data_IF_277574415698
#
_entry.id   IF_277574415698
#
_cell.length_a   1.000
_cell.length_b   1.000
_cell.length_c   1.000
_cell.angle_alpha   90.00
_cell.angle_beta   90.00
_cell.angle_gamma   90.00
#
_symmetry.space_group_name_H-M   'P 1'
#
loop_
_entity.id
_entity.type
_entity.pdbx_description
1 polymer ?
#
# COMPACT_ATOMS: atom_id res chain seq x y z
N UNK A 1 -7.10 -9.17 -6.55
CA UNK A 1 -7.18 -7.94 -5.29
C UNK A 1 -8.24 -7.26 -5.70
N UNK A 2 -8.45 -6.66 -6.36
CA UNK A 2 -9.44 -5.69 -6.67
C UNK A 2 -10.90 -5.80 -7.08
N UNK A 3 -11.06 -7.01 -7.64
CA UNK A 3 -12.54 -7.81 -7.54
C UNK A 3 -12.93 -8.13 -6.38
N UNK A 4 -11.36 -9.03 -5.14
CA UNK A 4 -12.50 -9.23 -4.00
C UNK A 4 -12.65 -8.40 -3.47
N UNK A 5 -11.86 -6.81 -3.61
CA UNK A 5 -12.29 -5.99 -2.08
C UNK A 5 -14.02 -5.04 -2.68
N UNK A 6 -13.87 -5.21 -4.14
CA UNK A 6 -15.17 -4.52 -4.42
C UNK A 6 -16.10 -5.19 -4.30
N UNK A 7 -16.08 -7.23 -3.90
CA UNK A 7 -17.35 -7.95 -3.66
C UNK A 7 -16.99 -7.42 -2.22
N UNK A 8 -16.71 -7.71 -1.72
CA UNK A 8 -16.42 -7.03 -0.18
C UNK A 8 -17.10 -5.93 0.22
N UNK A 9 -17.14 -4.95 -0.56
CA UNK A 9 -17.30 -3.50 -0.23
C UNK A 9 -19.11 -3.71 -0.67
N UNK A 10 -19.32 -4.31 -1.87
CA UNK A 10 -20.64 -4.50 -2.07
C UNK A 10 -21.54 -5.14 -1.38
N UNK A 11 -20.90 -6.33 -0.92
CA UNK A 11 -21.87 -7.30 0.04
C UNK A 11 -21.77 -6.10 1.66
N UNK A 12 -21.06 -5.45 1.79
CA UNK A 12 -21.05 -4.69 2.85
C UNK A 12 -22.45 -3.76 2.75
N UNK A 13 -22.64 -3.11 1.75
CA UNK A 13 -23.71 -1.98 1.13
C UNK A 13 -24.69 -2.38 0.91
N UNK A 14 -24.91 -3.57 0.49
CA UNK A 14 -26.33 -4.56 0.59
C UNK A 14 -26.71 -4.98 1.91
N UNK A 15 -25.92 -5.32 2.58
CA UNK A 15 -26.19 -5.81 4.38
C UNK A 15 -26.29 -4.73 4.78
N UNK A 16 -26.08 -3.65 4.48
CA UNK A 16 -26.31 -2.05 5.30
C UNK A 16 -27.59 -1.73 4.97
N UNK A 17 -27.96 -1.75 3.29
CA UNK A 17 -29.27 -1.53 2.86
C UNK A 17 -30.67 -2.38 3.81
N UNK A 18 -30.41 -3.90 3.57
CA UNK A 18 -31.18 -4.63 4.41
C UNK A 18 -31.90 -4.13 5.81
N UNK A 19 -30.57 -3.92 6.59
CA UNK A 19 -30.48 -3.31 7.84
C UNK A 19 -31.15 -2.23 8.02
N UNK A 20 -31.06 -1.16 6.93
CA UNK A 20 -31.76 0.31 7.64
C UNK A 20 -33.74 0.07 7.31
N UNK A 21 -33.72 -0.67 6.18
CA UNK A 21 -35.37 -1.03 6.38
C UNK A 21 -36.00 -1.19 7.45
N UNK A 22 -35.07 -1.85 8.45
CA UNK A 22 -35.58 -2.70 9.39
C UNK A 22 -35.70 -1.60 10.66
N UNK A 23 -34.35 -1.46 10.87
CA UNK A 23 -33.87 0.20 12.14
C UNK A 23 -32.96 0.28 11.72
N UNK A 24 -32.25 1.74 11.61
CA UNK A 24 -31.66 2.74 11.89
C UNK A 24 -30.05 2.22 12.57
N UNK A 25 -30.81 2.27 14.30
CA UNK A 25 -29.22 1.28 14.97
C UNK A 25 -29.16 0.26 14.67
N UNK A 26 -29.41 -0.62 14.38
CA UNK A 26 -29.25 -2.54 13.82
C UNK A 26 -28.21 -1.97 12.38
N UNK A 27 -28.20 -1.53 11.31
CA UNK A 27 -27.98 -0.54 9.99
C UNK A 27 -26.46 -0.26 10.88
N UNK A 28 -26.53 0.89 11.20
CA UNK A 28 -24.99 1.56 12.48
C UNK A 28 -24.20 0.54 13.02
N UNK A 29 -24.79 -0.66 13.99
CA UNK A 29 -24.31 -1.73 14.22
C UNK A 29 -23.71 -2.80 13.59
N UNK A 30 -24.46 -2.82 12.46
CA UNK A 30 -24.02 -3.87 11.12
C UNK A 30 -22.31 -2.92 10.64
N UNK A 31 -22.94 -1.59 10.53
CA UNK A 31 -21.11 -1.12 9.72
C UNK A 31 -20.41 -0.90 10.32
N UNK A 32 -20.47 -0.64 11.91
CA UNK A 32 -19.13 -0.57 12.72
C UNK A 32 -18.84 -2.35 13.13
N UNK A 33 -19.84 -2.86 12.82
CA UNK A 33 -19.00 -4.49 12.87
C UNK A 33 -18.05 -4.99 11.84
N UNK A 34 -18.62 -4.77 10.74
CA UNK A 34 -18.20 -5.15 9.57
C UNK A 34 -16.78 -4.69 9.15
N UNK A 35 -16.35 -3.18 9.82
CA UNK A 35 -15.31 -2.67 9.54
C UNK A 35 -14.10 -2.91 10.61
N UNK A 36 -14.48 -3.51 11.89
CA UNK A 36 -14.03 -4.11 13.31
C UNK A 36 -13.49 -5.36 12.51
N UNK A 37 -14.99 -6.30 12.29
CA UNK A 37 -14.21 -7.62 12.20
C UNK A 37 -12.93 -7.85 11.15
N UNK A 38 -13.45 -7.34 9.67
CA UNK A 38 -12.44 -7.24 8.66
C UNK A 38 -11.36 -7.10 9.09
N UNK A 39 -11.26 -5.93 9.70
CA UNK A 39 -10.09 -4.81 10.22
C UNK A 39 -9.06 -5.97 11.20
N UNK A 40 -9.62 -6.38 12.03
CA UNK A 40 -9.16 -7.61 13.53
C UNK A 40 -8.72 -9.04 12.38
N UNK A 41 -9.35 -9.37 11.80
CA UNK A 41 -9.24 -10.76 10.70
C UNK A 41 -7.75 -10.11 10.15
N UNK A 42 -7.14 -8.72 9.31
CA UNK A 42 -6.68 -8.86 8.84
C UNK A 42 -5.21 -8.81 9.61
N UNK A 43 -5.19 -7.93 10.79
CA UNK A 43 -4.11 -8.29 11.92
C UNK A 43 -4.18 -9.22 12.45
N UNK A 44 -4.92 -9.84 12.59
CA UNK A 44 -4.86 -11.27 13.09
C UNK A 44 -4.02 -12.17 12.19
N UNK A 45 -4.50 -12.28 10.81
CA UNK A 45 -3.82 -13.07 9.99
C UNK A 45 -2.87 -12.56 9.50
N UNK A 46 -2.27 -11.12 9.44
CA UNK A 46 -0.74 -10.79 9.63
C UNK A 46 0.57 -11.24 10.70
N UNK A 47 -0.56 -10.42 11.54
CA UNK A 47 0.17 -11.42 12.69
C UNK A 47 0.93 -13.36 12.89
N UNK A 48 0.02 -13.80 12.52
CA UNK A 48 -0.23 -15.39 12.25
C UNK A 48 0.73 -15.98 11.38
N UNK A 49 1.05 -15.26 10.04
CA UNK A 49 1.47 -15.22 8.89
C UNK A 49 2.64 -15.04 9.04
N UNK A 50 2.84 -13.57 8.74
CA UNK A 50 4.26 -13.03 8.91
C UNK A 50 4.06 -11.77 9.39
N UNK A 51 4.72 -11.75 10.62
CA UNK A 51 4.94 -9.93 11.12
C UNK A 51 5.52 -9.10 10.44
N UNK A 52 6.68 -9.29 9.32
CA UNK A 52 6.82 -8.43 8.49
C UNK A 52 5.98 -7.82 7.55
N UNK A 53 5.10 -8.18 7.12
CA UNK A 53 3.63 -8.16 6.44
C UNK A 53 3.65 -6.44 6.73
N UNK A 54 3.23 -6.14 7.88
CA UNK A 54 2.69 -4.99 8.77
C UNK A 54 3.43 -3.46 8.21
N UNK A 55 2.32 -2.99 7.76
CA UNK A 55 2.83 -1.37 6.97
C UNK A 55 3.14 -1.63 5.56
N UNK A 56 3.10 -0.54 4.73
CA UNK A 56 3.71 0.14 3.64
C UNK A 56 5.06 -0.94 2.78
N UNK A 57 6.09 -1.43 3.95
CA UNK A 57 7.25 -1.56 3.43
C UNK A 57 7.95 -1.00 2.16
N UNK A 58 7.69 -0.03 1.86
CA UNK A 58 8.26 1.04 1.37
C UNK A 58 10.13 1.48 1.95
N UNK A 59 9.58 1.61 3.38
CA UNK A 59 10.96 2.45 4.28
C UNK A 59 11.89 0.88 4.06
N UNK A 60 11.51 0.05 4.12
CA UNK A 60 12.29 -1.32 4.32
C UNK A 60 13.08 -1.92 3.23
N UNK A 61 12.11 -2.17 1.96
CA UNK A 61 12.53 -2.43 0.68
C UNK A 61 13.80 -0.82 0.62
N UNK A 62 13.18 -0.03 0.71
CA UNK A 62 14.41 1.19 0.50
C UNK A 62 15.89 1.32 1.50
N UNK A 63 16.13 0.32 2.32
CA UNK A 63 17.01 0.19 3.35
C UNK A 63 18.13 -1.28 3.23
N UNK A 64 17.02 -1.94 2.15
CA UNK A 64 17.34 -3.22 1.46
C UNK A 64 18.34 -3.11 0.04
N UNK A 65 17.65 -1.64 -0.61
CA UNK A 65 18.51 -1.14 -1.66
C UNK A 65 19.98 -0.41 -1.54
N UNK A 66 19.76 -0.13 -0.53
CA UNK A 66 20.99 0.33 0.25
C UNK A 66 22.16 -0.56 0.63
N UNK A 67 21.29 -1.86 0.47
CA UNK A 67 22.67 -2.95 0.90
C UNK A 67 22.37 -3.66 2.38
N UNK A 68 21.13 -2.76 2.77
CA UNK A 68 21.00 -3.61 4.42
C UNK A 68 19.95 -5.08 4.13
N UNK A 69 20.86 -6.00 4.01
CA UNK A 69 20.18 -7.67 4.30
C UNK A 69 18.83 -7.48 5.31
N UNK A 70 18.06 -7.85 5.46
CA UNK A 70 16.67 -7.83 6.26
C UNK A 70 15.87 -9.24 5.94
N UNK A 71 16.49 -10.02 6.98
CA UNK A 71 16.21 -11.56 7.28
C UNK A 71 14.31 -11.95 7.38
N UNK A 72 13.59 -12.77 6.69
CA UNK A 72 12.65 -13.21 6.08
C UNK A 72 11.78 -11.86 6.00
N UNK A 73 12.01 -10.92 5.24
CA UNK A 73 11.42 -9.84 4.76
C UNK A 73 10.68 -9.92 3.66
N UNK A 74 11.97 -10.63 2.47
CA UNK A 74 11.38 -10.99 1.12
C UNK A 74 11.07 -12.57 1.02
N UNK A 75 10.32 -13.05 1.39
CA UNK A 75 9.77 -14.23 1.29
C UNK A 75 7.93 -14.40 0.69
N UNK A 76 8.45 -15.99 0.42
CA UNK A 76 6.74 -16.07 -0.42
C UNK A 76 5.33 -15.90 0.94
N UNK A 77 5.67 -16.47 1.66
CA UNK A 77 5.24 -16.43 3.50
C UNK A 77 4.43 -14.94 3.56
N UNK A 78 5.20 -13.81 3.63
CA UNK A 78 5.22 -11.97 3.39
C UNK A 78 4.40 -11.56 2.22
N UNK A 79 4.59 -12.57 1.15
CA UNK A 79 3.62 -11.96 0.03
C UNK A 79 2.43 -12.25 0.53
N UNK A 80 1.85 -13.89 0.70
CA UNK A 80 0.68 -13.81 1.09
C UNK A 80 -0.23 -13.53 2.12
N UNK A 81 0.74 -13.04 3.20
CA UNK A 81 0.08 -12.10 4.42
C UNK A 81 -0.41 -11.03 4.02
N UNK A 82 1.01 -10.20 3.32
CA UNK A 82 0.46 -9.10 2.45
C UNK A 82 -0.86 -8.83 2.06
N UNK A 83 -0.70 -10.03 0.93
CA UNK A 83 -1.85 -9.74 -0.10
C UNK A 83 -3.53 -10.05 0.47
N UNK A 84 -3.01 -10.73 1.51
CA UNK A 84 -4.71 -11.24 2.21
C UNK A 84 -5.23 -10.36 2.97
N UNK A 85 -3.94 -9.41 3.69
CA UNK A 85 -3.93 -8.52 4.96
C UNK A 85 -4.64 -7.09 4.35
N UNK A 86 -4.14 -7.06 3.06
CA UNK A 86 -4.31 -5.97 2.91
C UNK A 86 -5.97 -5.95 2.09
N UNK A 87 -6.50 -7.22 1.47
CA UNK A 87 -7.89 -7.73 0.53
C UNK A 87 -8.82 -7.15 1.97
N UNK A 88 -8.45 -7.64 2.78
CA UNK A 88 -9.62 -7.94 4.59
C UNK A 88 -9.58 -6.62 4.65
N UNK A 89 -8.55 -5.80 4.71
CA UNK A 89 -8.28 -3.85 5.12
C UNK A 89 -9.08 -3.23 4.37
N UNK A 90 -8.92 -3.31 3.21
CA UNK A 90 -9.28 -2.23 2.11
C UNK A 90 -10.90 -2.76 1.96
N UNK A 91 -11.08 -4.17 2.29
CA UNK A 91 -12.27 -4.67 1.90
C UNK A 91 -13.44 -4.43 2.92
N UNK A 92 -12.92 -4.25 4.00
CA UNK A 92 -13.52 -3.59 5.33
C UNK A 92 -13.89 -2.18 5.51
N UNK A 93 -13.06 -1.36 4.46
CA UNK A 93 -13.69 -0.17 4.18
C UNK A 93 -12.62 1.13 4.59
N UNK A 94 -11.39 0.36 5.44
CA UNK A 94 -10.56 1.72 5.77
C UNK A 94 -9.65 2.48 4.77
N UNK A 95 -9.37 3.43 5.34
CA UNK A 95 -9.23 4.95 4.06
C UNK A 95 -7.32 4.42 4.35
N UNK A 96 -7.61 3.42 3.61
CA UNK A 96 -5.96 2.70 3.47
C UNK A 96 -5.58 2.60 1.52
N UNK A 97 -4.23 3.00 1.29
CA UNK A 97 -3.55 2.56 0.06
C UNK A 97 -2.82 1.43 0.23
N UNK A 98 -3.07 0.75 -1.39
CA UNK A 98 -2.51 -0.56 -1.59
C UNK A 98 -0.93 -0.51 -2.28
N UNK A 99 -0.69 1.13 -2.55
CA UNK A 99 0.62 1.88 -3.33
C UNK A 99 1.59 1.04 -2.82
N UNK A 100 2.09 1.03 -1.24
CA UNK A 100 3.60 1.04 -0.58
C UNK A 100 3.11 -0.70 -1.17
N UNK A 101 2.29 -1.19 -0.30
CA UNK A 101 1.91 -3.00 0.07
C UNK A 101 2.16 -3.81 -1.37
N UNK A 102 1.97 -2.67 -2.60
CA UNK A 102 2.57 -3.34 -3.79
C UNK A 102 3.77 -3.08 -4.49
N UNK A 103 4.40 -2.41 -4.06
CA UNK A 103 5.66 -2.38 -4.31
C UNK A 103 6.69 -3.12 -3.35
N UNK A 104 5.84 -3.51 -2.84
CA UNK A 104 7.14 -5.00 -1.30
C UNK A 104 6.72 -6.11 -2.03
N UNK A 105 5.16 -6.09 -2.38
CA UNK A 105 4.96 -7.79 -3.10
C UNK A 105 5.85 -7.64 -4.50
N UNK A 106 5.84 -6.84 -5.21
CA UNK A 106 6.87 -6.84 -6.14
C UNK A 106 8.26 -7.15 -6.44
N UNK A 107 8.52 -6.33 -5.26
CA UNK A 107 9.80 -6.52 -4.62
C UNK A 107 10.10 -7.89 -4.14
N UNK A 108 9.25 -8.61 -3.41
CA UNK A 108 8.98 -10.19 -3.19
C UNK A 108 9.41 -10.34 -4.67
N UNK A 109 7.94 -10.90 -5.36
CA UNK A 109 8.33 -11.59 -6.66
C UNK A 109 9.46 -11.54 -7.44
N UNK A 110 10.18 -10.54 -8.01
CA UNK A 110 11.27 -10.14 -7.98
C UNK A 110 12.54 -11.23 -7.73
N UNK A 111 12.56 -11.39 -6.12
CA UNK A 111 13.61 -11.62 -5.64
C UNK A 111 13.21 -13.41 -5.62
N UNK A 112 12.12 -13.93 -5.62
CA UNK A 112 11.35 -15.65 -5.76
C UNK A 112 11.99 -15.67 -6.78
N UNK A 113 11.69 -14.73 -7.92
CA UNK A 113 12.19 -15.22 -9.67
C UNK A 113 13.63 -15.36 -9.97
N UNK A 114 14.36 -13.89 -8.86
CA UNK A 114 15.85 -14.43 -9.46
C UNK A 114 16.52 -15.66 -8.57
N UNK A 115 15.78 -15.98 -7.53
CA UNK A 115 16.51 -17.45 -6.51
C UNK A 115 15.79 -18.64 -7.38
N UNK A 116 14.61 -18.62 -8.09
CA UNK A 116 14.06 -19.83 -8.95
C UNK A 116 14.93 -19.83 -9.94
N UNK A 117 15.40 -18.60 -11.00
CA UNK A 117 16.12 -18.72 -11.85
C UNK A 117 18.01 -19.17 -11.52
N UNK A 118 18.25 -18.54 -10.83
CA UNK A 118 19.02 -19.05 -10.32
C UNK A 118 19.64 -20.42 -10.00
N UNK A 119 18.18 -20.88 -9.70
CA UNK A 119 18.60 -22.75 -9.52
C UNK A 119 18.37 -23.32 -10.80
N UNK A 120 17.62 -22.96 -11.33
CA UNK A 120 17.45 -23.69 -12.90
C UNK A 120 18.32 -23.56 -14.13
N UNK A 121 18.73 -22.35 -14.16
CA UNK A 121 20.19 -22.05 -15.22
C UNK A 121 20.52 -20.72 -14.85
N UNK A 122 21.93 -21.28 -14.66
CA UNK A 122 23.12 -20.09 -14.49
C UNK A 122 23.28 -19.27 -13.59
N UNK A 123 23.99 -19.99 -12.77
CA UNK A 123 24.32 -19.26 -11.17
C UNK A 123 25.58 -18.20 -11.40
N UNK A 124 25.99 -17.93 -12.31
CA UNK A 124 27.19 -17.50 -12.93
C UNK A 124 26.99 -15.84 -13.12
N UNK A 125 25.52 -15.50 -13.39
CA UNK A 125 24.96 -14.31 -13.98
C UNK A 125 24.14 -13.47 -12.74
N UNK A 126 23.67 -14.63 -11.84
CA UNK A 126 23.25 -13.78 -10.60
C UNK A 126 23.80 -13.88 -9.34
N UNK A 127 25.04 -14.10 -9.45
CA UNK A 127 25.73 -13.60 -7.86
C UNK A 127 26.21 -12.52 -7.63
N UNK A 128 25.92 -11.45 -9.02
CA UNK A 128 26.29 -9.72 -8.58
C UNK A 128 25.33 -9.43 -7.86
N UNK A 129 25.55 -9.17 -6.77
CA UNK A 129 25.10 -7.66 -5.60
C UNK A 129 24.57 -6.80 -6.64
N UNK A 130 25.17 -6.58 -7.31
CA UNK A 130 24.31 -5.24 -8.13
C UNK A 130 23.08 -5.41 -9.05
N UNK A 131 23.38 -6.60 -9.91
CA UNK A 131 22.06 -7.66 -10.41
C UNK A 131 20.70 -8.02 -10.12
N UNK A 132 21.19 -8.21 -8.57
CA UNK A 132 20.25 -8.79 -7.57
C UNK A 132 19.00 -7.30 -7.27
N UNK A 133 20.03 -6.21 -7.08
CA UNK A 133 19.35 -5.10 -6.69
C UNK A 133 18.38 -4.17 -7.90
N UNK A 134 19.17 -4.20 -9.48
CA UNK A 134 18.74 -3.96 -10.55
C UNK A 134 17.20 -5.06 -10.47
N UNK A 135 17.31 -6.27 -10.74
CA UNK A 135 16.21 -6.92 -10.08
C UNK A 135 14.88 -6.27 -9.29
N UNK A 136 15.61 -6.14 -7.83
CA UNK A 136 14.45 -5.93 -6.97
C UNK A 136 14.20 -4.32 -6.99
N UNK A 137 15.03 -3.67 -7.98
CA UNK A 137 14.13 -2.34 -8.36
C UNK A 137 13.18 -2.08 -9.32
N UNK A 138 13.17 -3.62 -10.57
CA UNK A 138 12.35 -3.38 -11.30
C UNK A 138 10.95 -3.97 -10.73
N UNK A 139 11.30 -4.94 -9.78
CA UNK A 139 9.92 -5.43 -9.22
C UNK A 139 9.30 -4.74 -8.08
N UNK A 140 9.77 -3.74 -7.82
CA UNK A 140 9.19 -2.30 -7.49
C UNK A 140 8.42 -1.29 -8.02
N UNK A 141 9.18 -1.10 -9.65
CA UNK A 141 8.86 -0.66 -10.51
C UNK A 141 7.47 -0.89 -10.95
N UNK A 142 7.41 -2.76 -11.37
CA UNK A 142 6.29 -3.22 -12.22
C UNK A 142 5.31 -3.28 -10.28
N UNK A 143 5.28 -3.26 -9.27
CA UNK A 143 4.42 -3.47 -8.32
C UNK A 143 3.88 -1.57 -8.74
N UNK A 144 4.61 -0.64 -8.79
CA UNK A 144 4.01 0.96 -8.80
C UNK A 144 2.93 0.54 -10.16
N UNK A 145 3.49 0.13 -11.26
CA UNK A 145 2.65 -0.04 -12.28
C UNK A 145 1.46 -0.43 -12.09
N UNK A 146 1.49 -1.57 -11.60
CA UNK A 146 0.14 -2.79 -11.51
C UNK A 146 -0.99 -1.68 -10.62
N UNK A 147 -0.26 -1.15 -9.60
CA UNK A 147 -1.29 -0.26 -8.58
C UNK A 147 -2.21 1.20 -9.37
N UNK A 148 -1.38 1.62 -10.27
CA UNK A 148 -1.93 3.32 -10.75
C UNK A 148 -2.83 2.85 -12.39
N UNK A 149 -2.46 1.41 -12.67
CA UNK A 149 -2.91 0.73 -13.82
C UNK A 149 -2.45 1.58 -15.18
N UNK A 150 -1.43 1.92 -15.15
CA UNK A 150 -0.78 3.21 -15.77
C UNK A 150 0.84 2.70 -16.23
N UNK A 151 0.80 1.43 -17.13
CA UNK A 151 2.26 1.45 -17.22
C UNK A 151 3.22 2.09 -17.37
N UNK A 152 3.03 3.76 -18.14
CA UNK A 152 4.05 4.93 -17.79
C UNK A 152 3.10 5.75 -18.33
N UNK A 153 2.84 7.07 -17.94
CA UNK A 153 2.12 8.46 -18.87
C UNK A 153 1.61 8.50 -20.21
N UNK A 154 1.00 7.24 -20.18
CA UNK A 154 0.80 7.06 -21.74
C UNK A 154 -0.79 6.79 -22.00
N UNK A 155 -1.66 6.15 -20.94
CA UNK A 155 -3.07 6.36 -21.34
C UNK A 155 -3.41 7.59 -21.17
N UNK A 156 -2.91 8.74 -20.53
CA UNK A 156 -2.95 9.88 -20.70
C UNK A 156 -2.84 10.53 -22.19
N UNK A 157 -1.66 10.01 -22.74
CA UNK A 157 -1.27 10.74 -24.07
C UNK A 157 -2.63 9.65 -25.36
N UNK A 158 -2.41 8.70 -24.97
CA UNK A 158 -3.45 7.61 -25.76
C UNK A 158 -5.17 7.40 -25.64
N UNK A 159 -5.77 8.18 -24.28
CA UNK A 159 -6.76 8.54 -23.92
C UNK A 159 -7.19 9.95 -24.78
N UNK A 160 -6.31 10.89 -24.32
CA UNK A 160 -6.38 12.00 -24.90
C UNK A 160 -5.34 12.13 -26.54
N UNK A 161 -6.33 12.06 -26.96
CA UNK A 161 -5.51 12.79 -28.13
C UNK A 161 -6.19 13.97 -28.23
N UNK A 162 -5.36 14.94 -27.18
CA UNK A 162 -5.71 15.93 -27.13
C UNK A 162 -5.02 16.92 -27.87
N UNK A 163 -5.37 17.28 -29.06
CA UNK A 163 -5.50 18.59 -29.75
C UNK A 163 -6.04 19.84 -28.41
N UNK A 164 -4.77 19.99 -27.46
CA UNK A 164 -5.07 20.95 -26.73
C UNK A 164 -5.07 21.93 -27.17
N UNK A 165 -6.73 22.96 -27.21
CA UNK A 165 -6.22 24.41 -27.79
C UNK A 165 -4.56 24.75 -27.28
N UNK A 166 -4.00 25.67 -27.92
CA UNK A 166 -2.60 26.46 -27.11
C UNK A 166 -2.52 26.87 -26.00
N UNK A 167 -4.34 27.34 -25.76
CA UNK A 167 -4.67 28.06 -24.65
C UNK A 167 -5.15 27.35 -23.16
N UNK A 168 -4.85 25.96 -22.96
CA UNK A 168 -5.19 25.29 -21.81
C UNK A 168 -5.28 25.91 -20.64
N UNK A 169 -4.09 26.93 -20.26
CA UNK A 169 -4.53 27.55 -19.30
C UNK A 169 -3.81 28.67 -19.72
N UNK A 170 -4.60 30.24 -18.85
CA UNK A 170 -4.05 31.42 -19.08
C UNK A 170 -3.04 31.64 -17.91
N UNK A 171 -2.39 32.72 -18.40
CA UNK A 171 -0.95 32.91 -17.53
C UNK A 171 -1.40 33.51 -15.95
N UNK A 172 -2.90 34.21 -16.58
CA UNK A 172 -3.35 35.05 -15.18
C UNK A 172 -3.88 33.54 -14.23
N UNK A 173 -4.01 32.12 -14.32
CA UNK A 173 -4.57 31.18 -13.89
C UNK A 173 -2.53 30.75 -13.13
N UNK A 174 -1.74 31.01 -13.58
CA UNK A 174 -0.47 30.72 -13.00
C UNK A 174 -0.05 31.21 -11.94
N UNK A 175 -0.69 31.92 -11.41
CA UNK A 175 -0.47 32.56 -10.07
C UNK A 175 -1.23 32.00 -8.75
N UNK A 176 -2.70 31.10 -9.10
CA UNK A 176 -3.36 30.34 -8.65
C UNK A 176 -2.97 29.20 -8.21
N UNK A 177 -2.32 28.40 -9.40
CA UNK A 177 -1.52 27.50 -9.39
C UNK A 177 -0.60 27.05 -7.93
N UNK A 178 0.25 28.24 -8.16
CA UNK A 178 1.06 28.67 -7.28
C UNK A 178 0.81 28.86 -5.88
N UNK A 179 -0.45 29.38 -5.60
CA UNK A 179 -0.76 29.71 -4.42
C UNK A 179 -1.34 28.28 -3.93
N UNK A 180 -1.89 27.85 -4.72
CA UNK A 180 -2.75 25.86 -4.71
C UNK A 180 -1.01 25.14 -4.17
N UNK A 181 -0.19 25.40 -4.59
CA UNK A 181 1.06 24.73 -4.69
C UNK A 181 1.54 24.80 -3.34
N UNK A 182 1.64 26.12 -2.89
CA UNK A 182 1.76 26.63 -1.27
C UNK A 182 1.14 25.53 -0.60
N UNK A 183 -0.11 26.15 -0.45
CA UNK A 183 -1.22 26.02 0.64
C UNK A 183 -1.04 24.30 0.65
N UNK A 184 -1.10 23.49 -0.21
CA UNK A 184 -1.02 21.71 -0.56
C UNK A 184 0.48 21.47 0.30
N UNK A 185 1.14 22.25 0.03
CA UNK A 185 2.77 22.08 0.73
C UNK A 185 3.00 21.84 1.95
N UNK A 186 2.34 23.19 2.25
CA UNK A 186 1.97 23.52 4.21
C UNK A 186 1.19 22.79 4.68
N UNK A 187 0.40 22.18 4.08
CA UNK A 187 -0.53 21.23 4.79
C UNK A 187 0.00 20.01 4.85
N UNK A 188 1.26 19.70 3.63
CA UNK A 188 1.59 18.39 3.35
C UNK A 188 2.62 18.07 4.76
N UNK A 189 3.27 19.61 4.67
CA UNK A 189 4.31 19.50 5.63
C UNK A 189 3.72 19.24 7.23
N UNK A 190 2.50 19.83 7.89
CA UNK A 190 1.96 20.12 8.84
C UNK A 190 1.28 18.66 8.80
N UNK A 191 0.91 17.63 7.93
CA UNK A 191 0.61 16.24 8.47
C UNK A 191 1.88 15.23 8.48
N UNK A 192 3.02 15.51 7.67
CA UNK A 192 3.91 15.41 8.33
C UNK A 192 4.59 15.02 9.78
N UNK A 193 4.38 16.64 9.86
CA UNK A 193 5.29 16.91 10.89
C UNK A 193 4.07 16.03 12.45
N UNK A 194 2.92 16.29 12.25
CA UNK A 194 1.65 15.54 13.28
C UNK A 194 2.31 14.03 13.26
N UNK A 195 2.09 13.98 11.77
CA UNK A 195 2.40 12.08 12.05
C UNK A 195 3.55 11.59 12.43
N UNK A 196 4.93 12.49 12.61
CA UNK A 196 6.02 11.97 12.74
C UNK A 196 6.06 12.55 14.91
N UNK A 197 5.43 12.68 15.19
CA UNK A 197 4.66 13.40 16.43
C UNK A 197 4.17 12.21 17.17
N UNK A 198 3.41 11.43 16.63
CA UNK A 198 1.94 10.17 16.78
C UNK A 198 3.11 9.52 17.24
N UNK A 199 3.46 9.28 15.57
CA UNK A 199 5.00 7.86 15.85
C UNK A 199 5.76 7.90 17.52
N UNK A 200 6.12 9.29 17.28
CA UNK A 200 7.43 9.59 18.24
C UNK A 200 6.10 9.26 19.42
N UNK A 201 5.38 9.67 19.94
CA UNK A 201 4.45 9.31 21.36
C UNK A 201 4.24 8.32 21.33
N UNK A 202 4.15 7.19 20.17
CA UNK A 202 3.44 5.78 20.44
C UNK A 202 4.71 5.34 20.78
N UNK A 203 6.14 5.54 20.72
CA UNK A 203 7.27 4.53 20.56
C UNK A 203 7.67 5.11 21.93
N UNK A 204 7.66 6.65 22.90
CA UNK A 204 8.05 6.84 23.94
C UNK A 204 6.98 6.17 24.95
N UNK A 205 5.94 6.42 24.63
CA UNK A 205 5.04 6.09 25.80
C UNK A 205 4.94 4.38 26.42
N UNK A 206 5.07 4.55 27.55
CA UNK A 206 5.41 3.23 28.57
C UNK A 206 4.07 2.23 28.92
N UNK A 207 2.99 2.99 28.98
CA UNK A 207 1.58 2.57 28.58
C UNK A 207 0.91 2.14 27.28
N UNK A 208 1.24 2.73 26.21
CA UNK A 208 1.10 2.12 24.91
C UNK A 208 2.20 0.82 25.00
N UNK A 209 3.19 0.85 24.93
CA UNK A 209 4.32 -0.38 24.70
C UNK A 209 3.43 -1.09 25.85
N UNK A 210 2.84 -1.41 27.34
CA UNK A 210 2.39 -2.67 28.23
C UNK A 210 1.43 -3.05 27.32
N UNK A 211 0.15 -1.87 26.62
CA UNK A 211 -0.92 -2.44 26.22
C UNK A 211 -0.61 -2.94 24.98
N UNK A 212 0.28 -3.03 23.96
CA UNK A 212 -0.09 -3.25 22.17
C UNK A 212 1.50 -3.92 21.99
N UNK A 213 2.54 -3.83 23.16
CA UNK A 213 3.87 -4.89 22.77
C UNK A 213 3.89 -5.77 23.87
N UNK A 214 3.28 -6.27 24.20
CA UNK A 214 3.03 -7.37 24.93
C UNK A 214 3.28 -9.06 24.75
N UNK A 215 4.83 -9.62 24.28
CA UNK A 215 5.37 -10.48 23.66
C UNK A 215 5.36 -10.68 21.67
#
# INVERSE_FOLDING_TARGET
MDVAIEILQHAHIVVYDVFLQISGYLAFFSWVMHVVVLTALSAVFCQIVSKQAVGSGIPEVKVIMHGFKMDNYLTFRTLIAKMVGLTLAMGGGLPIGKEGPFVHMGAIVATLLSKITASCQYSAFFSNEGREIEMLSSGCAVGIACTFSAPIGGTITAFYQTRFPTDAFLIEELPVFMLLGFLSGMMGAIFIFTHRQISIFRQRNRVFKMIFRNK
#
